data_IF_067833066956
#
_entry.id   IF_067833066956
#
_cell.length_a   1.000
_cell.length_b   1.000
_cell.length_c   1.000
_cell.angle_alpha   90.00
_cell.angle_beta   90.00
_cell.angle_gamma   90.00
#
_symmetry.space_group_name_H-M   'P 1'
#
loop_
_entity.id
_entity.type
_entity.pdbx_description
1 polymer ?
#
# COMPACT_ATOMS: atom_id res chain seq x y z
N UNK A 1 -66.65 11.54 -14.85
CA UNK A 1 -65.75 12.02 -15.41
C UNK A 1 -64.43 11.82 -14.21
N UNK A 2 -64.27 10.42 -14.16
CA UNK A 2 -63.28 10.11 -12.90
C UNK A 2 -61.55 10.76 -13.87
N UNK A 3 -61.17 11.10 -13.46
CA UNK A 3 -59.83 11.95 -13.57
C UNK A 3 -58.79 10.98 -12.73
N UNK A 4 -57.91 9.90 -13.69
CA UNK A 4 -57.01 8.87 -13.23
C UNK A 4 -55.47 9.73 -13.36
N UNK A 5 -54.60 10.25 -12.17
CA UNK A 5 -53.54 11.20 -12.16
C UNK A 5 -52.32 9.51 -12.57
N UNK A 6 -51.94 9.42 -13.43
CA UNK A 6 -51.13 7.98 -13.80
C UNK A 6 -49.63 9.33 -13.43
N UNK A 7 -49.42 9.41 -11.82
CA UNK A 7 -48.27 9.59 -11.21
C UNK A 7 -47.17 8.77 -12.19
N UNK A 8 -45.77 9.25 -13.01
CA UNK A 8 -45.42 8.09 -13.13
C UNK A 8 -44.25 8.51 -12.35
N UNK A 9 -43.79 7.34 -11.87
CA UNK A 9 -42.61 7.32 -11.31
C UNK A 9 -40.99 7.40 -11.61
N UNK A 10 -40.69 8.42 -11.57
CA UNK A 10 -39.51 8.57 -11.69
C UNK A 10 -38.60 7.85 -11.19
N UNK A 11 -38.62 6.54 -11.70
CA UNK A 11 -37.36 5.55 -11.54
C UNK A 11 -35.96 6.49 -11.64
N UNK A 12 -35.59 7.80 -10.63
CA UNK A 12 -34.21 8.05 -10.45
C UNK A 12 -33.37 7.05 -10.83
N UNK A 13 -32.68 7.36 -12.53
CA UNK A 13 -31.44 6.12 -12.09
C UNK A 13 -30.84 5.78 -11.03
N UNK A 14 -30.53 4.59 -11.13
CA UNK A 14 -28.93 4.70 -9.98
C UNK A 14 -28.11 4.53 -10.79
N UNK A 15 -27.41 6.35 -10.70
CA UNK A 15 -26.49 6.86 -11.40
C UNK A 15 -25.14 5.57 -10.55
N UNK A 16 -24.64 4.45 -11.38
CA UNK A 16 -23.51 4.01 -11.47
C UNK A 16 -22.60 4.91 -11.45
N UNK A 17 -21.93 5.89 -10.11
CA UNK A 17 -20.97 6.71 -10.56
C UNK A 17 -19.43 6.04 -11.31
N UNK A 18 -19.59 5.87 -12.51
CA UNK A 18 -18.97 5.74 -13.36
C UNK A 18 -17.39 6.49 -14.00
N UNK A 19 -17.51 7.47 -12.59
CA UNK A 19 -16.18 8.16 -12.63
C UNK A 19 -14.93 7.53 -12.39
N UNK A 20 -13.71 8.17 -13.14
CA UNK A 20 -12.59 7.92 -12.97
C UNK A 20 -11.89 8.82 -12.13
N UNK A 21 -10.81 7.96 -11.41
CA UNK A 21 -9.99 9.53 -10.44
C UNK A 21 -8.71 8.66 -10.57
N UNK A 22 -7.12 9.83 -10.14
CA UNK A 22 -5.86 9.38 -10.33
C UNK A 22 -5.97 8.99 -8.88
N UNK A 23 -4.70 7.97 -8.94
CA UNK A 23 -4.01 7.50 -7.42
C UNK A 23 -2.63 7.34 -7.87
N UNK A 24 -1.84 8.00 -7.32
CA UNK A 24 -0.54 7.78 -7.07
C UNK A 24 0.23 6.71 -5.80
N UNK A 25 0.55 5.53 -6.71
CA UNK A 25 1.16 4.71 -5.96
C UNK A 25 3.05 4.78 -5.47
N UNK A 26 3.24 4.68 -4.19
CA UNK A 26 4.84 4.76 -3.93
C UNK A 26 5.50 3.37 -4.27
N UNK A 27 7.26 3.93 -4.58
CA UNK A 27 7.87 2.90 -4.81
C UNK A 27 8.11 2.37 -3.41
N UNK A 28 7.48 1.64 -2.42
CA UNK A 28 7.76 1.03 -1.68
C UNK A 28 6.37 0.96 -0.67
N UNK A 29 6.22 -0.11 -0.05
CA UNK A 29 5.21 -0.98 0.80
C UNK A 29 5.40 -0.31 2.29
N UNK A 30 4.09 -0.26 3.36
CA UNK A 30 4.77 0.10 4.41
C UNK A 30 4.34 -1.13 5.46
N UNK A 31 4.49 -1.63 6.23
CA UNK A 31 4.37 -2.09 7.78
C UNK A 31 2.88 -1.85 8.11
N UNK A 32 2.14 -2.51 8.44
CA UNK A 32 0.56 -2.36 8.93
C UNK A 32 -0.06 -3.58 9.17
N UNK A 33 -0.76 -3.10 10.23
CA UNK A 33 -2.11 -4.29 10.56
C UNK A 33 -3.24 -4.65 9.45
N UNK A 34 -3.54 -5.19 8.80
CA UNK A 34 -4.87 -5.66 8.82
C UNK A 34 -5.76 -6.48 9.64
N UNK A 35 -6.08 -7.66 9.85
CA UNK A 35 -6.55 -8.86 10.30
C UNK A 35 -5.23 -9.28 11.28
N UNK A 36 -3.98 -9.47 10.35
CA UNK A 36 -2.16 -9.83 10.57
C UNK A 36 -1.69 -9.00 10.51
N UNK A 37 -0.69 -8.80 10.80
CA UNK A 37 0.77 -8.41 10.07
C UNK A 37 0.64 -8.09 8.51
N UNK A 38 0.78 -7.26 8.13
CA UNK A 38 1.08 -7.14 6.52
C UNK A 38 1.71 -6.22 5.85
N UNK A 39 2.15 -6.01 4.14
CA UNK A 39 2.61 -4.62 3.84
C UNK A 39 1.40 -4.20 2.96
N UNK A 40 1.61 -2.69 3.07
CA UNK A 40 0.12 -1.97 2.57
C UNK A 40 0.90 -1.21 1.25
N UNK A 41 0.11 -0.87 0.48
CA UNK A 41 1.08 0.08 -0.64
C UNK A 41 0.95 1.61 -0.02
N UNK A 42 1.22 2.47 -0.33
CA UNK A 42 1.11 3.98 -0.38
C UNK A 42 0.82 4.86 -1.14
N UNK A 43 -0.02 5.45 -0.92
CA UNK A 43 -1.12 6.26 -1.94
C UNK A 43 -0.91 7.88 -2.03
N UNK A 44 -1.52 8.44 -3.08
CA UNK A 44 -1.99 9.71 -3.08
C UNK A 44 -3.23 10.27 -3.86
N UNK A 45 -4.06 10.80 -3.75
CA UNK A 45 -5.48 11.02 -3.80
C UNK A 45 -5.79 12.47 -3.69
N UNK A 46 -6.83 12.56 -4.48
CA UNK A 46 -6.80 14.03 -4.72
C UNK A 46 -6.11 15.32 -4.72
N UNK A 47 -6.48 15.97 -3.94
CA UNK A 47 -5.54 17.03 -3.32
C UNK A 47 -4.09 16.92 -2.93
N UNK A 48 -4.02 15.41 -2.28
CA UNK A 48 -2.55 14.83 -2.03
C UNK A 48 -1.62 14.61 -3.11
N UNK A 49 -2.29 14.20 -4.62
CA UNK A 49 -1.68 14.16 -5.87
C UNK A 49 -0.32 15.38 -5.98
N UNK A 50 0.87 14.90 -5.54
CA UNK A 50 2.12 15.66 -5.97
C UNK A 50 2.58 16.44 -4.93
N UNK A 51 2.12 16.02 -3.89
CA UNK A 51 2.62 16.30 -1.97
C UNK A 51 3.69 15.33 -1.71
N UNK A 52 4.18 15.84 -0.47
CA UNK A 52 5.04 14.28 0.02
C UNK A 52 4.23 13.75 1.24
N UNK A 53 3.02 13.63 1.13
CA UNK A 53 2.26 13.01 1.70
C UNK A 53 1.45 11.38 1.54
N UNK A 54 1.73 10.63 2.21
CA UNK A 54 1.45 9.23 1.46
C UNK A 54 0.85 8.38 2.69
N UNK A 55 -0.38 8.21 1.88
CA UNK A 55 -1.40 7.27 3.24
C UNK A 55 -1.57 5.71 2.82
N UNK A 56 -1.65 4.80 4.00
CA UNK A 56 -2.12 3.68 3.86
C UNK A 56 -2.75 3.15 2.77
N UNK A 57 -2.83 2.22 2.06
CA UNK A 57 -3.79 1.31 1.13
C UNK A 57 -4.31 0.31 1.41
N UNK A 58 -4.61 -0.01 2.05
CA UNK A 58 -4.89 -1.41 2.31
C UNK A 58 -5.80 -2.26 1.21
N UNK A 59 -6.11 -1.79 0.22
CA UNK A 59 -7.09 -2.54 -0.24
C UNK A 59 -6.25 -2.64 -1.79
N UNK A 60 -6.98 -3.06 -3.26
CA UNK A 60 -6.32 -4.16 -3.81
C UNK A 60 -6.68 -3.48 -4.94
N UNK A 61 -5.97 -2.95 -5.79
CA UNK A 61 -6.15 -2.29 -7.34
C UNK A 61 -6.46 -3.57 -8.11
N UNK A 62 -7.60 -3.73 -8.68
CA UNK A 62 -7.73 -5.45 -9.75
C UNK A 62 -7.33 -4.66 -11.16
N UNK A 63 -6.61 -5.67 -11.12
CA UNK A 63 -5.89 -5.29 -12.65
C UNK A 63 -4.42 -4.68 -12.57
N UNK A 64 -3.90 -4.66 -11.32
CA UNK A 64 -2.39 -3.65 -11.25
C UNK A 64 -2.24 -4.50 -10.59
N UNK A 65 -0.54 -4.80 -11.10
CA UNK A 65 0.36 -5.34 -10.76
C UNK A 65 1.76 -4.33 -10.29
N UNK A 66 1.90 -4.93 -9.01
CA UNK A 66 3.00 -3.57 -8.14
C UNK A 66 4.02 -4.35 -8.21
N UNK A 67 5.37 -3.12 -8.43
CA UNK A 67 6.33 -3.87 -8.36
C UNK A 67 7.57 -1.95 -7.66
N UNK A 68 8.26 -2.60 -6.71
CA UNK A 68 8.96 -2.55 -6.01
C UNK A 68 9.90 -1.35 -6.82
N UNK A 69 9.98 -0.29 -6.22
CA UNK A 69 10.83 0.94 -7.21
C UNK A 69 10.81 2.14 -8.30
N UNK A 70 9.51 1.73 -7.70
CA UNK A 70 8.60 2.68 -9.15
C UNK A 70 7.36 3.84 -8.30
N UNK A 71 7.43 4.68 -8.72
CA UNK A 71 6.12 5.51 -8.11
C UNK A 71 5.24 5.32 -9.61
N UNK A 72 4.15 5.34 -9.33
CA UNK A 72 3.31 4.90 -10.16
C UNK A 72 2.10 5.82 -10.54
N UNK A 73 1.33 6.66 -11.75
CA UNK A 73 0.40 7.53 -11.58
C UNK A 73 -0.82 6.40 -12.29
N UNK A 74 -1.92 6.34 -11.57
CA UNK A 74 -2.55 5.46 -12.52
C UNK A 74 -4.41 6.16 -12.42
N UNK A 75 -4.60 5.89 -13.28
CA UNK A 75 -6.24 6.09 -13.71
C UNK A 75 -7.04 5.01 -13.22
N UNK A 76 -7.66 4.78 -12.11
CA UNK A 76 -9.00 3.65 -11.54
C UNK A 76 -9.94 3.98 -11.72
N UNK A 77 -11.16 3.08 -11.38
CA UNK A 77 -12.33 3.44 -10.84
C UNK A 77 -12.34 2.85 -10.09
N UNK A 78 -13.28 3.67 -9.01
CA UNK A 78 -13.45 3.15 -7.78
C UNK A 78 -15.37 3.05 -7.89
N UNK A 79 -16.09 1.69 -7.10
CA UNK A 79 -17.06 1.19 -7.16
C UNK A 79 -17.56 1.03 -5.76
N UNK A 80 -18.58 1.46 -5.23
CA UNK A 80 -19.41 1.54 -4.50
C UNK A 80 -19.94 0.14 -3.95
N UNK A 81 -19.07 -0.57 -3.11
CA UNK A 81 -19.90 -2.40 -2.99
C UNK A 81 -21.20 -1.51 -2.04
N UNK A 82 -22.23 -2.63 -2.13
CA UNK A 82 -23.73 -2.47 -1.32
C UNK A 82 -23.51 -3.71 -0.42
N UNK A 83 -23.59 -3.04 0.79
CA UNK A 83 -23.67 -4.27 2.06
C UNK A 83 -21.98 -5.10 1.65
N UNK A 84 -21.08 -4.65 1.98
CA UNK A 84 -19.85 -5.51 2.30
C UNK A 84 -20.13 -6.08 3.46
N UNK A 85 -19.25 -7.13 3.26
CA UNK A 85 -19.27 -8.09 4.40
C UNK A 85 -18.21 -6.87 5.33
N UNK A 86 -18.38 -7.61 6.88
CA UNK A 86 -18.07 -6.44 7.97
C UNK A 86 -16.59 -6.16 7.92
N UNK A 87 -15.66 -7.25 7.49
CA UNK A 87 -14.44 -7.32 7.02
C UNK A 87 -13.49 -6.97 5.68
N UNK A 88 -14.70 -6.47 4.74
CA UNK A 88 -14.00 -6.28 3.25
C UNK A 88 -14.40 -4.45 3.53
N UNK A 89 -13.42 -4.25 2.27
CA UNK A 89 -13.93 -2.34 1.70
C UNK A 89 -15.03 -2.11 1.40
N UNK A 90 -15.33 -1.19 1.85
CA UNK A 90 -16.93 -0.59 1.31
C UNK A 90 -16.79 0.13 -0.63
N UNK A 91 -14.89 0.04 -0.92
CA UNK A 91 -14.96 0.50 -1.88
C UNK A 91 -14.06 -0.83 -2.84
N UNK A 92 -14.26 -0.96 -4.11
CA UNK A 92 -13.68 -1.70 -4.93
C UNK A 92 -12.96 -0.45 -6.10
N UNK A 93 -11.57 -0.91 -5.93
CA UNK A 93 -10.98 -0.26 -7.37
C UNK A 93 -10.46 -0.90 -7.77
N UNK A 94 -10.77 -0.40 -9.80
CA UNK A 94 -10.24 -1.17 -10.74
C UNK A 94 -9.53 -0.80 -11.64
N UNK A 95 -8.31 -0.99 -12.11
CA UNK A 95 -7.45 -0.15 -12.74
C UNK A 95 -7.60 0.26 -14.12
N UNK A 96 -7.76 1.52 -14.24
CA UNK A 96 -8.29 1.46 -15.90
C UNK A 96 -7.24 1.88 -17.27
N UNK A 97 -6.17 2.26 -16.26
CA UNK A 97 -4.52 2.91 -17.08
C UNK A 97 -3.70 3.01 -16.09
N UNK A 98 -2.41 2.43 -16.48
CA UNK A 98 -1.47 3.45 -15.97
C UNK A 98 -0.87 4.58 -16.91
N UNK A 99 -0.93 5.71 -16.18
CA UNK A 99 -0.67 7.20 -16.79
C UNK A 99 1.13 6.68 -17.05
N UNK A 100 1.28 6.78 -15.84
CA UNK A 100 3.07 6.31 -15.74
C UNK A 100 3.60 5.64 -14.93
N UNK A 101 4.95 4.97 -15.11
CA UNK A 101 5.39 4.29 -14.45
C UNK A 101 6.74 4.62 -14.28
N UNK A 102 7.56 5.61 -12.87
CA UNK A 102 9.25 5.98 -13.10
C UNK A 102 9.58 5.48 -12.03
N UNK A 103 10.42 4.68 -12.45
CA UNK A 103 11.64 4.22 -11.08
C UNK A 103 12.30 5.86 -10.24
N UNK A 104 12.36 5.33 -9.59
CA UNK A 104 12.98 6.14 -8.43
C UNK A 104 14.52 6.21 -8.35
N UNK A 105 15.23 7.18 -7.86
CA UNK A 105 16.78 6.99 -7.73
C UNK A 105 16.97 5.95 -6.98
N UNK A 106 18.28 5.30 -7.52
CA UNK A 106 18.87 3.95 -6.88
C UNK A 106 19.12 4.19 -5.36
N UNK A 107 19.46 5.11 -4.89
CA UNK A 107 20.02 6.19 -4.05
C UNK A 107 18.80 6.74 -2.92
N UNK A 108 17.77 6.76 -3.75
CA UNK A 108 16.34 7.12 -2.71
C UNK A 108 16.22 6.62 -1.36
N UNK A 109 16.48 7.19 -0.45
CA UNK A 109 15.96 6.86 0.81
C UNK A 109 14.71 6.71 1.30
N UNK A 110 14.34 6.05 2.04
CA UNK A 110 12.65 5.33 2.65
C UNK A 110 12.76 4.86 3.52
N UNK A 111 11.52 4.80 4.35
CA UNK A 111 11.98 4.10 5.78
C UNK A 111 10.64 3.27 6.01
N UNK A 112 10.64 2.11 6.74
CA UNK A 112 9.66 1.25 6.88
C UNK A 112 10.11 0.37 8.45
N UNK A 113 8.70 0.51 8.98
CA UNK A 113 8.65 0.09 10.63
C UNK A 113 8.97 -1.28 10.48
N UNK A 114 9.80 -1.94 11.18
CA UNK A 114 10.36 -3.02 11.03
C UNK A 114 9.89 -3.80 12.04
N UNK A 115 9.20 -3.15 13.61
CA UNK A 115 8.76 -3.41 14.41
C UNK A 115 7.86 -2.42 15.49
N UNK A 116 6.74 -3.11 15.70
CA UNK A 116 5.56 -1.88 16.82
C UNK A 116 5.17 -2.71 17.57
N UNK A 117 5.44 -2.57 19.02
CA UNK A 117 4.93 -3.27 20.36
C UNK A 117 5.75 -4.68 20.10
N UNK A 118 4.86 -5.59 20.24
CA UNK A 118 5.25 -7.36 20.63
C UNK A 118 5.07 -8.15 18.99
N UNK A 119 5.37 -7.14 17.74
CA UNK A 119 5.29 -8.03 16.34
C UNK A 119 6.41 -7.26 15.91
N UNK A 120 7.31 -7.96 15.29
CA UNK A 120 8.11 -7.91 14.01
C UNK A 120 7.66 -8.27 13.54
N UNK A 121 7.95 -7.36 12.11
CA UNK A 121 7.70 -7.71 10.87
C UNK A 121 8.55 -7.96 9.77
N UNK A 122 10.21 -7.73 10.49
CA UNK A 122 11.42 -8.47 9.80
C UNK A 122 11.96 -9.37 10.78
N UNK A 123 11.60 -10.53 10.08
CA UNK A 123 11.76 -11.74 10.35
C UNK A 123 13.08 -12.54 9.94
N UNK A 124 14.09 -13.15 10.74
CA UNK A 124 15.08 -13.86 10.00
C UNK A 124 14.84 -15.08 10.42
N UNK A 125 15.20 -16.19 8.91
CA UNK A 125 15.33 -17.52 8.97
C UNK A 125 15.98 -18.52 9.74
N UNK A 126 16.08 -19.21 9.72
CA UNK A 126 17.28 -20.41 10.60
C UNK A 126 18.69 -20.26 10.20
N UNK A 127 19.13 -19.54 9.21
CA UNK A 127 19.98 -18.58 9.28
C UNK A 127 20.77 -17.63 9.04
N UNK A 128 19.64 -17.05 9.63
CA UNK A 128 20.16 -15.47 9.91
C UNK A 128 19.75 -14.70 8.95
N UNK A 129 18.88 -15.27 7.43
CA UNK A 129 18.63 -14.36 6.60
C UNK A 129 17.17 -13.35 7.11
N UNK A 130 17.14 -12.21 6.87
CA UNK A 130 16.40 -11.40 7.28
C UNK A 130 15.66 -11.16 5.62
N UNK A 131 14.01 -11.31 6.26
CA UNK A 131 12.86 -10.59 5.05
C UNK A 131 11.60 -9.91 5.69
N UNK A 132 10.80 -9.13 4.93
CA UNK A 132 10.18 -8.13 5.44
C UNK A 132 8.80 -8.92 5.27
N UNK A 133 8.18 -9.78 6.19
CA UNK A 133 6.97 -10.45 6.25
C UNK A 133 7.11 -11.11 4.75
N UNK A 134 8.14 -12.21 4.74
CA UNK A 134 8.45 -12.99 3.58
C UNK A 134 7.84 -12.22 2.21
N UNK A 135 7.62 -11.16 2.09
CA UNK A 135 7.60 -10.81 0.66
C UNK A 135 8.74 -10.01 -0.02
N UNK A 136 9.92 -9.33 1.01
CA UNK A 136 10.66 -9.01 0.37
C UNK A 136 11.81 -9.17 1.09
N UNK A 137 12.80 -9.80 0.57
CA UNK A 137 14.28 -10.24 1.57
C UNK A 137 15.40 -8.95 1.93
N UNK A 138 15.35 -8.61 2.62
CA UNK A 138 16.12 -7.64 3.69
C UNK A 138 17.84 -7.70 3.43
N UNK A 139 18.60 -7.11 2.83
CA UNK A 139 19.76 -7.08 3.10
C UNK A 139 20.60 -6.34 4.21
N UNK A 140 20.47 -6.88 5.12
CA UNK A 140 20.98 -6.37 6.34
C UNK A 140 22.72 -5.34 6.33
N UNK A 141 23.00 -5.73 4.85
CA UNK A 141 24.43 -5.52 5.31
C UNK A 141 25.46 -5.44 6.35
N UNK A 142 26.32 -4.63 7.32
CA UNK A 142 26.86 -4.73 7.87
C UNK A 142 25.98 -4.44 9.62
N UNK A 143 25.04 -4.47 9.41
CA UNK A 143 23.92 -4.28 10.07
C UNK A 143 23.14 -5.35 11.09
N UNK A 144 23.56 -6.81 10.88
CA UNK A 144 22.52 -7.81 10.74
C UNK A 144 22.34 -7.45 12.36
N UNK A 145 23.94 -7.85 13.34
CA UNK A 145 23.78 -8.35 14.90
C UNK A 145 23.26 -6.78 15.54
N UNK A 146 23.21 -5.34 14.59
CA UNK A 146 22.04 -4.17 15.24
C UNK A 146 20.95 -4.38 15.02
N UNK A 147 20.26 -4.84 13.82
CA UNK A 147 19.16 -5.43 13.80
C UNK A 147 18.53 -6.54 14.46
N UNK A 148 19.53 -7.44 15.31
CA UNK A 148 18.69 -8.49 15.42
C UNK A 148 18.66 -7.87 17.29
N UNK A 149 19.46 -7.07 17.58
CA UNK A 149 19.53 -6.22 19.16
C UNK A 149 18.34 -5.18 19.37
N UNK A 150 18.05 -4.62 17.93
CA UNK A 150 17.04 -3.71 17.94
C UNK A 150 15.66 -4.40 18.07
N UNK A 151 15.56 -5.55 17.28
CA UNK A 151 14.11 -5.99 17.32
C UNK A 151 13.84 -6.74 18.59
N UNK A 152 14.74 -7.16 18.98
CA UNK A 152 14.52 -7.76 20.50
C UNK A 152 14.45 -7.26 21.97
N UNK A 153 14.64 -6.11 21.72
CA UNK A 153 15.13 -5.36 23.07
C UNK A 153 13.72 -3.73 23.13
N UNK A 154 13.88 -3.14 21.65
CA UNK A 154 12.85 -2.37 21.11
C UNK A 154 11.46 -2.59 21.28
N UNK A 155 11.07 -1.30 21.94
CA UNK A 155 9.47 -1.75 21.24
C UNK A 155 8.91 -1.18 19.28
N UNK A 156 9.64 -0.07 19.19
CA UNK A 156 9.56 0.25 17.64
C UNK A 156 10.96 0.10 17.34
N UNK A 157 11.30 -0.55 15.97
CA UNK A 157 12.23 -0.22 15.69
C UNK A 157 11.82 0.41 13.80
N UNK A 158 12.43 1.09 13.06
CA UNK A 158 12.50 2.05 12.01
C UNK A 158 13.04 1.78 11.32
N UNK A 159 13.35 1.17 9.77
CA UNK A 159 14.53 1.11 9.59
C UNK A 159 14.47 1.91 8.29
N UNK A 160 15.93 2.75 7.57
CA UNK A 160 16.16 3.46 6.56
C UNK A 160 16.84 2.46 5.38
N UNK A 161 15.84 2.56 4.28
CA UNK A 161 16.03 1.33 3.12
C UNK A 161 16.55 2.28 1.79
N UNK A 162 17.18 1.74 1.05
CA UNK A 162 17.36 1.30 -0.41
C UNK A 162 16.48 0.40 -1.21
N UNK A 163 16.37 0.26 -2.71
CA UNK A 163 16.28 -0.88 -3.48
C UNK A 163 17.35 -1.62 -3.86
N UNK A 164 17.22 -2.76 -3.44
CA UNK A 164 18.76 -3.33 -3.84
C UNK A 164 17.65 -3.88 -5.86
N UNK A 165 19.17 -4.19 -6.36
CA UNK A 165 18.97 -4.37 -8.65
C UNK A 165 18.21 -5.48 -8.42
N UNK A 166 17.99 -6.64 -7.48
CA UNK A 166 17.23 -7.86 -7.01
C UNK A 166 15.42 -7.57 -6.61
N UNK A 167 15.37 -6.83 -6.12
CA UNK A 167 13.83 -5.72 -5.72
C UNK A 167 14.02 -6.19 -4.04
N UNK A 168 15.10 -6.54 -3.59
CA UNK A 168 15.50 -6.79 -2.22
C UNK A 168 15.95 -5.33 -1.52
N UNK A 169 15.44 -5.05 -0.13
CA UNK A 169 15.41 -3.51 0.37
C UNK A 169 16.91 -4.14 1.23
N UNK A 170 18.05 -3.00 1.25
CA UNK A 170 19.22 -2.59 1.20
C UNK A 170 19.13 -2.18 2.73
N UNK A 171 19.36 -2.24 3.81
CA UNK A 171 19.17 -1.58 4.79
C UNK A 171 20.39 -0.31 4.98
N UNK A 172 20.23 0.38 5.36
CA UNK A 172 21.36 1.67 5.12
C UNK A 172 21.72 2.00 7.12
N UNK A 173 20.29 1.91 8.13
CA UNK A 173 20.00 2.89 9.20
C UNK A 173 19.18 2.01 9.92
N UNK A 174 19.01 2.12 11.52
CA UNK A 174 17.97 1.58 12.41
C UNK A 174 18.09 2.44 13.22
N UNK A 175 16.48 3.34 13.60
CA UNK A 175 16.23 4.04 14.61
C UNK A 175 15.00 3.45 15.11
#
# INVERSE_FOLDING_TARGET
MLIFLAQTCSIQGLEENTGTEQIRINHYKQSAFGMEPMLVMLVQEGDDIGSGRWENFYDNIAGFDYESGYIYQLKVRKKKVKNPPQDASSVQFTLVKVISKEAVNPNEDFTIKLKWENTNFAIADANGQYSLLSEYDIDCNSLCDALTSALDHNEEVTGTFIHGQDGSLILKAID
#
